data_IF_652574792377
#
_entry.id   IF_652574792377
#
_cell.length_a   1.000
_cell.length_b   1.000
_cell.length_c   1.000
_cell.angle_alpha   90.00
_cell.angle_beta   90.00
_cell.angle_gamma   90.00
#
_symmetry.space_group_name_H-M   'P 1'
#
loop_
_entity.id
_entity.type
_entity.pdbx_description
1 polymer ?
#
# COMPACT_ATOMS: atom_id res chain seq x y z
N UNK A 1 -13.84 8.26 -23.33
CA UNK A 1 -12.73 8.78 -22.54
C UNK A 1 -13.50 10.32 -22.06
N UNK A 2 -13.66 10.57 -20.82
CA UNK A 2 -13.78 12.23 -19.97
C UNK A 2 -12.78 12.91 -20.27
N UNK A 3 -13.09 14.00 -20.88
CA UNK A 3 -12.30 15.14 -20.40
C UNK A 3 -11.85 16.14 -19.63
N UNK A 4 -10.73 15.85 -18.67
CA UNK A 4 -10.53 16.44 -17.58
C UNK A 4 -9.89 17.18 -17.33
N UNK A 5 -9.78 18.39 -16.79
CA UNK A 5 -8.25 19.20 -16.74
C UNK A 5 -8.34 19.01 -15.06
N UNK A 6 -6.46 18.78 -14.71
CA UNK A 6 -6.07 18.19 -13.79
C UNK A 6 -4.96 19.65 -13.66
N UNK A 7 -4.53 20.10 -12.45
CA UNK A 7 -3.05 20.66 -11.70
C UNK A 7 -2.15 19.82 -11.57
N UNK A 8 -1.15 20.30 -11.72
CA UNK A 8 0.29 19.33 -11.20
C UNK A 8 1.18 20.46 -10.98
N UNK A 9 1.92 20.36 -9.82
CA UNK A 9 3.72 21.06 -9.99
C UNK A 9 4.24 21.10 -10.65
N UNK A 10 5.10 22.34 -11.23
CA UNK A 10 6.24 22.19 -12.04
C UNK A 10 6.67 21.27 -12.57
N UNK A 11 7.37 20.90 -11.08
CA UNK A 11 8.58 20.13 -11.48
C UNK A 11 7.75 18.28 -11.90
N UNK A 12 6.89 18.19 -11.00
CA UNK A 12 5.80 16.50 -11.76
C UNK A 12 5.75 16.80 -13.16
N UNK A 13 5.31 18.10 -13.63
CA UNK A 13 5.00 17.84 -14.90
C UNK A 13 6.15 18.21 -15.67
N UNK A 14 6.93 18.58 -15.44
CA UNK A 14 8.41 17.99 -16.37
C UNK A 14 9.07 16.69 -16.20
N UNK A 15 8.93 16.19 -15.24
CA UNK A 15 9.12 14.76 -14.73
C UNK A 15 8.11 13.66 -15.78
N UNK A 16 7.32 14.06 -15.56
CA UNK A 16 5.68 13.03 -16.29
C UNK A 16 6.09 13.45 -17.96
N UNK A 17 6.45 14.47 -18.06
CA UNK A 17 6.88 15.12 -19.78
C UNK A 17 7.98 14.15 -20.75
N UNK A 18 9.27 14.35 -19.43
CA UNK A 18 10.69 13.52 -19.92
C UNK A 18 10.21 11.50 -20.12
N UNK A 19 9.55 11.37 -18.69
CA UNK A 19 8.99 10.02 -18.78
C UNK A 19 8.19 9.64 -20.29
N UNK A 20 7.43 10.48 -20.56
CA UNK A 20 6.45 10.66 -21.76
C UNK A 20 7.16 9.97 -23.02
N UNK A 21 8.17 11.21 -23.23
CA UNK A 21 8.99 11.38 -24.10
C UNK A 21 9.91 9.71 -24.15
N UNK A 22 10.63 9.30 -23.60
CA UNK A 22 11.40 8.28 -23.11
C UNK A 22 10.93 7.23 -23.36
N UNK A 23 9.30 6.95 -22.98
CA UNK A 23 8.37 5.99 -23.33
C UNK A 23 7.88 6.29 -25.07
N UNK A 24 8.17 7.18 -25.58
CA UNK A 24 7.51 7.12 -26.46
C UNK A 24 5.80 7.16 -27.02
N UNK A 25 5.74 7.62 -25.55
CA UNK A 25 4.04 7.55 -25.33
C UNK A 25 3.20 9.45 -25.13
N UNK A 26 2.03 9.36 -24.75
CA UNK A 26 1.67 10.62 -24.62
C UNK A 26 1.80 11.11 -22.90
N UNK A 27 1.75 12.71 -22.23
CA UNK A 27 1.57 12.67 -21.17
C UNK A 27 0.18 12.23 -20.61
N UNK A 28 -0.54 12.27 -21.06
CA UNK A 28 -2.30 11.65 -21.09
C UNK A 28 -2.26 10.38 -20.44
N UNK A 29 -1.11 9.23 -21.33
CA UNK A 29 -1.07 7.96 -21.26
C UNK A 29 -0.11 8.26 -20.28
N UNK A 30 1.08 8.47 -19.66
CA UNK A 30 1.63 8.55 -18.05
C UNK A 30 0.58 8.88 -17.08
N UNK A 31 -0.12 9.60 -17.29
CA UNK A 31 -1.25 10.15 -16.05
C UNK A 31 -2.01 9.06 -16.00
N UNK A 32 -2.72 8.45 -16.74
CA UNK A 32 -3.69 7.85 -17.01
C UNK A 32 -3.28 6.09 -16.32
N UNK A 33 -2.11 5.72 -17.08
CA UNK A 33 -1.32 4.53 -16.44
C UNK A 33 -0.92 4.71 -14.59
N UNK A 34 -0.67 6.41 -14.18
CA UNK A 34 -0.30 6.36 -13.06
C UNK A 34 -1.58 6.23 -12.06
N UNK A 35 -3.07 6.47 -12.82
CA UNK A 35 -4.33 6.58 -12.24
C UNK A 35 -4.71 5.46 -12.19
N UNK A 36 -4.47 4.28 -13.21
CA UNK A 36 -5.11 2.97 -13.07
C UNK A 36 -4.06 2.15 -11.93
N UNK A 37 -2.53 2.60 -11.74
CA UNK A 37 -1.80 1.87 -10.86
C UNK A 37 -2.04 2.40 -9.42
N UNK A 38 -2.90 3.52 -9.18
CA UNK A 38 -3.30 4.16 -7.75
C UNK A 38 -4.47 3.29 -7.34
N UNK A 39 -5.55 3.26 -8.32
CA UNK A 39 -6.57 2.35 -7.89
C UNK A 39 -6.27 0.77 -7.79
N UNK A 40 -5.43 0.27 -8.57
CA UNK A 40 -4.71 -0.59 -8.10
C UNK A 40 -4.52 -1.06 -6.65
N UNK A 41 -3.45 -0.20 -6.23
CA UNK A 41 -2.99 -0.09 -4.96
C UNK A 41 -4.12 0.07 -4.04
N UNK A 42 -5.34 1.03 -4.38
CA UNK A 42 -6.02 1.31 -3.57
C UNK A 42 -7.93 0.64 -3.44
N UNK A 43 -7.33 -0.66 -3.40
CA UNK A 43 -8.86 -1.28 -3.94
C UNK A 43 -10.06 -0.66 -3.73
N UNK A 44 -11.49 -0.82 -4.43
CA UNK A 44 -12.25 -0.67 -3.50
C UNK A 44 -12.52 -1.45 -2.10
N UNK A 45 -12.56 -0.94 -1.33
CA UNK A 45 -13.35 -1.47 0.15
C UNK A 45 -14.47 -2.25 -0.13
N UNK A 46 -14.72 -3.68 -0.05
CA UNK A 46 -15.90 -3.97 0.24
C UNK A 46 -16.68 -3.41 1.57
N UNK A 47 -17.75 -2.94 0.96
CA UNK A 47 -18.84 -1.99 1.96
C UNK A 47 -18.20 -1.53 2.86
N UNK A 48 -18.09 -0.13 2.66
CA UNK A 48 -17.49 1.23 3.82
C UNK A 48 -18.60 1.04 5.06
N UNK A 49 -19.88 -0.01 5.23
CA UNK A 49 -20.64 -0.43 6.02
C UNK A 49 -20.71 -1.73 6.59
N UNK A 50 -19.17 -2.65 6.17
CA UNK A 50 -18.82 -3.64 6.83
C UNK A 50 -18.17 -3.41 7.88
N UNK A 51 -18.81 -3.30 9.42
CA UNK A 51 -18.04 -3.42 10.57
C UNK A 51 -17.14 -4.01 10.69
N UNK A 52 -16.01 -4.08 10.74
CA UNK A 52 -14.62 -4.38 10.95
C UNK A 52 -14.73 -5.30 11.71
N UNK A 53 -14.44 -6.84 11.86
CA UNK A 53 -14.15 -7.57 12.56
C UNK A 53 -12.80 -8.19 12.93
N UNK A 54 -12.51 -8.09 14.44
CA UNK A 54 -10.87 -9.34 13.95
C UNK A 54 -11.15 -10.75 13.37
N UNK A 55 -10.35 -11.43 13.00
CA UNK A 55 -10.62 -12.70 12.41
C UNK A 55 -10.53 -13.30 14.14
N UNK A 56 -11.02 -15.05 13.87
CA UNK A 56 -11.37 -15.76 14.34
C UNK A 56 -10.22 -15.91 15.64
N UNK A 57 -10.53 -16.00 16.71
CA UNK A 57 -9.20 -16.21 17.64
C UNK A 57 -8.66 -18.17 17.74
N UNK A 58 -7.27 -17.76 17.17
CA UNK A 58 -6.85 -18.94 17.02
C UNK A 58 -6.37 -19.68 18.29
N UNK A 59 -6.38 -20.93 18.52
CA UNK A 59 -5.53 -21.18 19.93
C UNK A 59 -3.95 -21.19 19.76
N UNK A 60 -3.52 -20.42 20.11
CA UNK A 60 -1.87 -20.54 20.31
C UNK A 60 -1.07 -21.26 21.22
N UNK A 61 -1.46 -22.11 21.85
CA UNK A 61 -0.74 -23.09 22.44
C UNK A 61 -1.12 -22.34 24.39
N UNK A 62 -0.30 -23.15 25.14
CA UNK A 62 0.43 -22.44 25.92
C UNK A 62 1.42 -21.36 26.18
N UNK A 63 1.46 -20.52 26.90
CA UNK A 63 2.47 -19.82 27.12
C UNK A 63 3.57 -20.36 27.43
N UNK A 64 4.76 -19.93 26.95
CA UNK A 64 6.46 -20.42 26.42
C UNK A 64 7.07 -19.93 27.25
N UNK A 65 6.90 -18.49 27.85
CA UNK A 65 7.83 -17.79 28.41
C UNK A 65 6.89 -16.48 29.51
N UNK A 66 7.60 -16.68 30.50
CA UNK A 66 7.26 -16.24 31.54
C UNK A 66 7.32 -14.59 31.09
N UNK A 67 6.50 -13.46 31.91
CA UNK A 67 5.76 -12.21 31.62
C UNK A 67 6.92 -11.39 31.40
N UNK A 68 8.19 -11.48 32.32
CA UNK A 68 9.91 -11.39 32.59
C UNK A 68 10.54 -11.19 31.58
N UNK A 69 10.18 -12.02 30.36
CA UNK A 69 11.22 -12.63 29.23
C UNK A 69 10.59 -12.30 27.96
N UNK A 70 8.93 -11.80 28.23
CA UNK A 70 8.35 -11.34 26.85
C UNK A 70 9.24 -9.96 26.38
N UNK A 71 9.86 -8.96 26.86
CA UNK A 71 10.31 -7.81 26.18
C UNK A 71 11.64 -8.62 25.32
N UNK A 72 12.31 -9.19 25.98
CA UNK A 72 13.76 -9.66 25.23
C UNK A 72 13.27 -10.42 23.81
N UNK A 73 12.80 -11.66 24.48
CA UNK A 73 12.25 -12.32 23.22
C UNK A 73 11.38 -12.10 22.18
N UNK A 74 10.88 -10.88 22.44
CA UNK A 74 9.66 -9.95 21.27
C UNK A 74 11.14 -9.23 20.10
N UNK A 75 12.20 -8.46 20.79
CA UNK A 75 13.13 -7.76 20.13
C UNK A 75 14.37 -8.79 19.89
N UNK A 76 14.90 -9.49 20.34
CA UNK A 76 15.97 -10.58 19.60
C UNK A 76 15.54 -11.90 19.34
N UNK A 77 14.05 -12.34 19.17
CA UNK A 77 13.98 -13.33 19.08
C UNK A 77 14.03 -14.59 19.56
N UNK A 78 13.16 -15.53 19.83
CA UNK A 78 13.67 -17.14 20.60
C UNK A 78 14.81 -17.67 20.47
N UNK A 79 15.52 -17.56 21.88
CA UNK A 79 16.85 -18.02 21.87
C UNK A 79 16.85 -19.32 21.05
N UNK A 80 18.12 -19.51 20.35
CA UNK A 80 18.47 -21.11 19.72
C UNK A 80 18.02 -22.13 20.30
N UNK A 81 17.01 -23.44 20.33
CA UNK A 81 16.94 -24.58 20.49
C UNK A 81 18.04 -25.85 21.73
#
# INVERSE_FOLDING_TARGET
MIRTQVQLPDELHREARRLAEEQESTLADVIRRGLEYMVRIYPRRADAGARWHPPAPRRLGSIRAPVEQWREIANEGPPAP
#
